data_IF_768087184240
#
_entry.id   IF_768087184240
#
_cell.length_a   1.000
_cell.length_b   1.000
_cell.length_c   1.000
_cell.angle_alpha   90.00
_cell.angle_beta   90.00
_cell.angle_gamma   90.00
#
_symmetry.space_group_name_H-M   'P 1'
#
loop_
_entity.id
_entity.type
_entity.pdbx_description
1 polymer ?
#
# COMPACT_ATOMS: atom_id res chain seq x y z
N UNK A 1 -11.93 -8.74 -4.05
CA UNK A 1 -12.31 -8.37 -2.82
C UNK A 1 -13.58 -8.64 -2.84
N UNK A 2 -14.42 -8.17 -4.01
CA UNK A 2 -15.61 -8.17 -4.46
C UNK A 2 -16.32 -8.81 -5.08
N UNK A 3 -17.94 -9.16 -4.95
CA UNK A 3 -18.67 -10.23 -5.65
C UNK A 3 -19.65 -9.25 -6.20
N UNK A 4 -20.82 -10.09 -6.55
CA UNK A 4 -22.10 -9.12 -7.36
C UNK A 4 -22.74 -8.55 -5.97
N UNK A 5 -22.76 -9.20 -4.53
CA UNK A 5 -23.41 -8.62 -3.77
C UNK A 5 -22.54 -8.72 -2.77
N UNK A 6 -21.37 -9.51 -2.76
CA UNK A 6 -20.77 -9.02 -1.38
C UNK A 6 -19.50 -8.47 -1.73
N UNK A 7 -19.00 -7.68 -0.77
CA UNK A 7 -18.14 -6.57 -0.75
C UNK A 7 -17.26 -6.76 0.65
N UNK A 8 -16.07 -7.19 0.66
CA UNK A 8 -15.17 -7.25 1.98
C UNK A 8 -13.91 -5.64 1.94
N UNK A 9 -14.21 -5.33 3.24
CA UNK A 9 -12.90 -3.78 2.88
C UNK A 9 -12.32 -3.82 4.25
N UNK A 10 -11.47 -2.97 4.19
CA UNK A 10 -10.43 -2.58 5.63
C UNK A 10 -9.70 -4.18 5.59
N UNK A 11 -9.64 -4.71 6.76
CA UNK A 11 -8.96 -6.25 7.32
C UNK A 11 -9.32 -7.36 6.37
N UNK A 12 -10.78 -6.90 6.37
CA UNK A 12 -11.60 -8.59 5.82
C UNK A 12 -10.76 -8.64 4.32
N UNK A 13 -10.84 -7.38 3.40
CA UNK A 13 -10.00 -7.26 2.73
C UNK A 13 -8.48 -7.06 2.05
N UNK A 14 -7.64 -7.66 3.28
CA UNK A 14 -6.69 -7.20 3.50
C UNK A 14 -5.45 -6.23 3.42
N UNK A 15 -6.31 -4.96 4.06
CA UNK A 15 -5.79 -3.80 3.13
C UNK A 15 -4.57 -3.13 4.04
N UNK A 16 -4.20 -3.57 5.19
CA UNK A 16 -3.35 -3.14 6.32
C UNK A 16 -2.12 -3.15 5.11
N UNK A 17 -1.08 -1.98 5.50
CA UNK A 17 0.09 -1.64 4.61
C UNK A 17 1.44 -2.26 5.38
N UNK A 18 2.00 -2.82 4.39
CA UNK A 18 3.30 -3.57 4.96
C UNK A 18 4.56 -3.11 5.11
N UNK A 19 4.31 -1.18 5.60
CA UNK A 19 5.43 -0.67 6.23
C UNK A 19 4.79 -0.28 7.39
N UNK A 20 4.10 0.10 7.86
CA UNK A 20 3.55 1.05 8.91
C UNK A 20 2.38 -0.24 9.98
N UNK A 21 2.45 -1.53 9.36
CA UNK A 21 1.13 -2.18 9.71
C UNK A 21 0.16 -1.49 10.06
N UNK A 22 -0.59 -0.18 9.39
CA UNK A 22 -1.92 0.27 10.25
C UNK A 22 -2.72 0.15 9.09
N UNK A 23 -3.97 -0.59 9.40
CA UNK A 23 -5.04 -0.93 8.32
C UNK A 23 -6.31 0.49 8.41
N UNK A 24 -6.27 1.32 9.46
CA UNK A 24 -6.98 1.99 9.46
C UNK A 24 -7.44 3.06 8.32
N UNK A 25 -6.65 3.57 8.14
CA UNK A 25 -6.89 4.79 6.78
C UNK A 25 -7.26 3.90 5.51
N UNK A 26 -6.80 2.84 5.09
CA UNK A 26 -7.40 2.03 4.08
C UNK A 26 -8.80 1.38 4.18
N UNK A 27 -9.32 0.73 6.23
CA UNK A 27 -10.58 0.83 5.66
C UNK A 27 -11.71 1.82 5.94
N UNK A 28 -11.13 2.85 5.93
CA UNK A 28 -12.16 4.31 6.57
C UNK A 28 -12.15 4.62 4.62
N UNK A 29 -11.22 4.31 3.84
CA UNK A 29 -11.30 4.77 2.62
C UNK A 29 -11.98 3.53 1.46
N UNK A 30 -11.45 2.25 1.66
CA UNK A 30 -11.77 0.84 1.07
C UNK A 30 -13.74 1.25 1.58
N UNK A 31 -14.13 1.69 2.89
CA UNK A 31 -15.82 1.43 3.22
C UNK A 31 -16.36 2.42 2.40
N UNK A 32 -15.67 3.97 2.43
CA UNK A 32 -16.15 4.77 1.51
C UNK A 32 -16.39 4.29 -0.07
N UNK A 33 -15.55 3.46 -0.28
CA UNK A 33 -15.45 2.90 -2.37
C UNK A 33 -16.80 1.80 -1.96
N UNK A 34 -16.73 1.06 -0.58
CA UNK A 34 -17.70 -0.09 -1.02
C UNK A 34 -18.88 0.44 -0.81
N UNK A 35 -19.34 1.67 0.01
CA UNK A 35 -20.61 2.25 0.10
C UNK A 35 -21.16 2.75 -1.15
N UNK A 36 -20.54 3.71 -1.90
CA UNK A 36 -20.66 4.12 -2.89
C UNK A 36 -21.25 2.73 -4.14
N UNK A 37 -20.42 1.93 -4.12
CA UNK A 37 -20.77 0.81 -4.93
C UNK A 37 -22.10 0.29 -4.94
N UNK A 38 -22.74 0.31 -2.73
CA UNK A 38 -23.63 -0.47 -2.91
C UNK A 38 -24.87 0.85 -3.16
N UNK A 39 -24.77 1.77 -2.78
CA UNK A 39 -26.03 2.87 -3.37
C UNK A 39 -25.92 2.76 -4.85
N UNK A 40 -24.89 2.63 -5.91
CA UNK A 40 -24.98 2.74 -7.23
C UNK A 40 -25.97 1.00 -7.37
N UNK A 41 -25.37 -0.09 -7.34
CA UNK A 41 -26.15 -1.51 -7.34
C UNK A 41 -27.78 -1.46 -6.35
N UNK A 42 -27.94 -0.81 -5.44
CA UNK A 42 -29.45 -0.53 -5.11
C UNK A 42 -30.22 0.56 -5.64
N UNK A 43 -29.86 1.76 -6.62
CA UNK A 43 -29.89 2.49 -7.86
C UNK A 43 -30.57 1.52 -9.19
N UNK A 44 -30.09 0.05 -9.04
CA UNK A 44 -30.05 -0.45 -10.38
C UNK A 44 -29.07 0.02 -11.34
N UNK A 45 -27.75 0.58 -10.76
CA UNK A 45 -26.98 1.19 -11.69
C UNK A 45 -25.64 0.11 -11.71
N UNK A 46 -25.87 -1.55 -11.89
CA UNK A 46 -24.83 -1.96 -12.33
C UNK A 46 -24.72 -3.34 -11.03
N UNK A 47 -23.24 -3.59 -10.29
CA UNK A 47 -23.15 -4.28 -9.26
C UNK A 47 -21.64 -3.98 -8.69
N UNK A 48 -21.80 -5.05 -7.29
CA UNK A 48 -20.39 -4.29 -6.42
C UNK A 48 -18.95 -4.79 -7.28
N UNK A 49 -19.05 -5.44 -8.35
CA UNK A 49 -17.77 -5.25 -8.95
C UNK A 49 -16.88 -4.37 -9.10
N UNK A 50 -17.73 -2.97 -9.50
CA UNK A 50 -17.17 -1.87 -9.54
C UNK A 50 -16.28 -1.57 -8.63
N UNK A 51 -16.78 -1.74 -7.07
CA UNK A 51 -16.08 -1.26 -6.02
C UNK A 51 -14.75 -2.10 -6.84
N UNK A 52 -14.43 -3.14 -6.95
CA UNK A 52 -12.92 -3.65 -7.61
C UNK A 52 -12.23 -3.31 -7.77
N UNK A 53 -12.59 -2.65 -8.90
CA UNK A 53 -12.14 -1.65 -9.83
C UNK A 53 -11.47 -0.10 -9.35
N UNK A 54 -12.12 0.21 -8.56
CA UNK A 54 -12.03 2.02 -7.67
C UNK A 54 -11.06 1.38 -6.78
N UNK A 55 -11.02 0.71 -6.07
CA UNK A 55 -10.13 -0.42 -5.09
C UNK A 55 -8.56 -0.22 -5.52
N UNK A 56 -8.38 -1.09 -7.04
CA UNK A 56 -7.59 -1.21 -7.56
C UNK A 56 -7.09 0.25 -8.50
N UNK A 57 -7.53 1.08 -8.47
CA UNK A 57 -6.88 2.66 -9.12
C UNK A 57 -6.64 3.51 -7.78
N UNK A 58 -7.80 3.17 -6.62
CA UNK A 58 -7.36 4.31 -5.81
C UNK A 58 -6.32 3.70 -4.47
N UNK A 59 -6.04 2.04 -4.11
CA UNK A 59 -5.71 1.52 -2.92
C UNK A 59 -4.49 0.92 -3.79
N UNK A 60 -4.95 -0.18 -4.24
CA UNK A 60 -3.83 -1.01 -4.79
C UNK A 60 -2.20 -0.42 -5.08
N UNK A 61 -2.16 0.86 -5.39
CA UNK A 61 -1.03 1.40 -5.62
C UNK A 61 -0.15 1.60 -4.40
N UNK A 62 -1.11 2.28 -3.99
CA UNK A 62 -0.20 2.98 -2.33
C UNK A 62 0.11 1.58 -1.47
N UNK A 63 -0.40 0.17 -1.01
CA UNK A 63 -0.60 -0.62 -0.52
C UNK A 63 1.12 -1.24 -1.54
N UNK A 64 0.90 -1.28 -2.29
CA UNK A 64 2.14 -1.42 -3.24
C UNK A 64 3.74 -0.96 -3.43
N UNK A 65 3.24 0.21 -2.93
CA UNK A 65 4.33 1.43 -2.89
C UNK A 65 4.73 1.29 -1.64
N UNK A 66 4.18 0.75 -0.71
CA UNK A 66 4.31 0.68 0.91
C UNK A 66 5.13 -0.86 1.25
N UNK A 67 4.66 -1.73 0.50
CA UNK A 67 5.44 -3.24 0.32
C UNK A 67 6.92 -2.71 -0.03
N UNK A 68 6.65 -2.01 -1.25
CA UNK A 68 8.17 -1.77 -1.81
C UNK A 68 9.09 -1.04 -0.55
N UNK A 69 8.25 0.14 0.01
CA UNK A 69 8.96 1.02 0.76
C UNK A 69 9.80 -0.40 1.93
N UNK A 70 8.94 -0.91 2.81
CA UNK A 70 8.84 -1.55 3.81
C UNK A 70 9.98 -2.55 3.18
N UNK A 71 10.14 -2.92 2.16
CA UNK A 71 11.61 -4.31 1.87
C UNK A 71 12.53 -3.79 1.31
N UNK A 72 12.75 -2.36 0.80
CA UNK A 72 13.97 -2.03 1.04
C UNK A 72 14.32 -1.21 2.39
N UNK A 73 13.30 -1.05 3.26
CA UNK A 73 13.76 -0.25 4.61
C UNK A 73 14.27 -1.70 5.64
N UNK A 74 13.50 -2.50 5.95
CA UNK A 74 13.52 -3.62 6.44
C UNK A 74 14.21 -4.50 6.10
N UNK A 75 14.82 -4.42 4.55
CA UNK A 75 15.91 -5.09 3.83
C UNK A 75 16.98 -4.50 4.55
N UNK A 76 17.80 -3.14 4.61
CA UNK A 76 18.82 -2.72 5.08
C UNK A 76 18.78 -2.83 6.47
N UNK A 77 17.87 -2.66 7.66
CA UNK A 77 18.05 -2.77 8.45
C UNK A 77 18.19 -4.27 9.08
N UNK A 78 18.00 -5.26 8.49
CA UNK A 78 17.88 -6.84 8.83
C UNK A 78 19.30 -7.23 8.38
N UNK A 79 19.92 -6.44 7.11
CA UNK A 79 21.26 -6.58 7.03
C UNK A 79 22.23 -6.06 7.85
N UNK A 80 22.01 -4.69 8.13
CA UNK A 80 23.08 -3.55 8.94
C UNK A 80 22.32 -2.77 9.84
N UNK A 81 21.86 -3.19 10.59
CA UNK A 81 21.28 -2.94 11.76
C UNK A 81 22.20 -1.29 12.60
N UNK A 82 22.78 -1.34 12.76
CA UNK A 82 23.65 -0.85 13.54
C UNK A 82 23.71 0.43 12.82
N UNK A 83 24.68 0.53 11.58
CA UNK A 83 24.97 1.10 10.75
C UNK A 83 24.11 2.11 9.98
N UNK A 84 23.03 1.11 9.52
CA UNK A 84 21.66 1.66 9.24
C UNK A 84 21.00 2.80 10.04
N UNK A 85 20.60 2.79 11.19
CA UNK A 85 19.99 3.37 12.56
C UNK A 85 20.80 4.38 12.18
N UNK A 86 21.85 4.69 12.60
CA UNK A 86 23.28 5.72 12.27
C UNK A 86 23.31 6.38 11.64
N UNK A 87 23.03 5.88 10.10
CA UNK A 87 22.81 6.34 8.69
C UNK A 87 21.54 6.92 8.71
N UNK A 88 20.52 6.64 9.13
CA UNK A 88 19.04 7.31 9.23
C UNK A 88 18.60 8.72 9.85
N UNK A 89 19.60 8.62 10.88
CA UNK A 89 19.77 9.65 11.30
C UNK A 89 20.36 10.92 10.54
N UNK A 90 21.17 10.65 9.53
CA UNK A 90 21.71 11.61 8.73
C UNK A 90 21.07 11.94 7.16
N UNK A 91 20.13 11.44 7.26
CA UNK A 91 18.79 11.19 5.74
C UNK A 91 17.77 11.59 6.24
N UNK A 92 17.36 13.13 6.85
CA UNK A 92 16.63 13.60 6.53
C UNK A 92 15.01 13.47 5.89
N UNK A 93 15.58 12.69 4.73
CA UNK A 93 14.62 12.96 3.38
C UNK A 93 13.40 11.24 4.24
N UNK A 94 14.23 10.57 4.55
CA UNK A 94 13.53 9.19 4.81
C UNK A 94 12.48 9.71 6.07
N UNK A 95 12.84 10.36 7.29
CA UNK A 95 11.78 10.44 8.11
C UNK A 95 10.84 11.97 7.49
N UNK A 96 11.24 12.76 6.60
CA UNK A 96 10.42 13.65 6.21
C UNK A 96 9.19 13.12 5.17
N UNK A 97 9.91 12.04 4.69
CA UNK A 97 8.80 11.41 3.90
C UNK A 97 7.77 10.30 4.47
N UNK A 98 8.30 9.56 5.63
CA UNK A 98 7.81 8.96 6.39
C UNK A 98 6.33 9.47 7.26
N UNK A 99 6.77 10.82 7.61
CA UNK A 99 6.03 11.88 8.58
C UNK A 99 4.66 12.07 7.34
N UNK A 100 5.36 13.18 6.31
CA UNK A 100 4.36 13.53 5.57
C UNK A 100 3.26 12.24 4.98
N UNK A 101 3.74 11.26 4.57
CA UNK A 101 2.52 9.72 4.62
C UNK A 101 1.94 10.11 5.75
N UNK A 102 2.38 9.82 7.05
CA UNK A 102 1.47 9.88 8.15
C UNK A 102 0.76 11.02 8.30
N UNK A 103 1.47 12.49 8.22
CA UNK A 103 -0.08 13.65 8.00
C UNK A 103 -0.87 13.62 6.54
N UNK A 104 -0.83 12.56 5.87
CA UNK A 104 -1.57 12.54 4.60
C UNK A 104 -1.16 13.71 3.71
N UNK A 105 0.03 14.37 3.66
CA UNK A 105 0.37 15.30 3.22
C UNK A 105 1.16 14.80 1.80
N UNK A 106 1.48 13.50 1.93
CA UNK A 106 1.87 12.59 0.50
C UNK A 106 1.55 11.31 0.51
N UNK A 107 1.82 10.31 -0.20
CA UNK A 107 1.55 9.15 -0.46
C UNK A 107 3.05 8.30 -0.30
N UNK A 108 2.47 7.38 -0.70
CA UNK A 108 3.46 5.92 -0.94
C UNK A 108 4.19 5.70 -2.38
N UNK A 109 2.83 5.81 -2.79
CA UNK A 109 3.40 5.74 -4.62
C UNK A 109 4.35 7.22 -4.72
N UNK A 110 4.03 8.50 -4.14
CA UNK A 110 4.37 9.66 -4.98
C UNK A 110 6.35 9.73 -3.95
N UNK A 111 6.25 8.90 -2.84
CA UNK A 111 7.86 8.35 -2.35
C UNK A 111 8.12 8.11 -2.37
N UNK A 112 7.97 6.80 -3.34
CA UNK A 112 8.55 5.89 -3.99
C UNK A 112 9.33 5.90 -4.69
N UNK A 113 8.57 7.15 -5.61
CA UNK A 113 9.64 7.37 -6.83
C UNK A 113 10.49 8.70 -6.74
N UNK A 114 10.45 8.88 -5.60
CA UNK A 114 11.81 9.86 -5.13
C UNK A 114 13.81 8.73 -4.63
N UNK A 115 13.07 7.57 -4.36
CA UNK A 115 14.21 6.56 -4.59
C UNK A 115 14.45 5.93 -6.28
N UNK A 116 14.01 6.25 -6.59
CA UNK A 116 14.47 6.12 -8.16
C UNK A 116 14.56 4.96 -8.74
N UNK A 117 15.72 4.70 -9.35
CA UNK A 117 15.99 3.50 -9.87
C UNK A 117 15.71 2.41 -8.70
N UNK A 118 16.17 2.51 -7.37
CA UNK A 118 16.23 1.57 -6.43
C UNK A 118 14.91 0.70 -6.08
N UNK A 119 13.57 1.49 -6.57
CA UNK A 119 12.46 1.16 -6.75
C UNK A 119 12.36 0.17 -7.66
N UNK A 120 12.68 0.29 -8.84
CA UNK A 120 12.62 -0.42 -9.89
C UNK A 120 13.22 -2.10 -9.29
N UNK A 121 14.26 -1.86 -9.03
CA UNK A 121 15.31 -3.07 -8.51
C UNK A 121 14.13 -3.95 -7.68
N UNK A 122 13.82 -3.05 -6.49
CA UNK A 122 13.30 -3.71 -5.43
C UNK A 122 12.01 -4.09 -5.94
N UNK A 123 10.96 -3.66 -6.69
CA UNK A 123 10.37 -4.42 -7.21
C UNK A 123 9.97 -5.34 -8.20
N UNK A 124 11.52 -5.34 -9.09
CA UNK A 124 11.44 -6.51 -9.35
C UNK A 124 11.85 -7.69 -8.96
N UNK A 125 12.72 -7.63 -7.68
CA UNK A 125 12.95 -8.30 -6.40
C UNK A 125 12.12 -9.05 -5.59
N UNK A 126 10.58 -8.29 -5.65
CA UNK A 126 9.94 -8.50 -4.97
C UNK A 126 9.00 -9.62 -5.78
N UNK A 127 8.62 -9.09 -7.30
CA UNK A 127 8.02 -9.93 -8.01
C UNK A 127 8.73 -11.48 -7.93
N UNK A 128 10.09 -11.77 -8.15
CA UNK A 128 10.72 -12.89 -8.73
C UNK A 128 10.56 -13.85 -6.78
N UNK A 129 10.21 -13.03 -5.77
CA UNK A 129 9.88 -13.33 -4.18
C UNK A 129 8.70 -14.09 -4.14
N UNK A 130 7.79 -13.09 -5.13
CA UNK A 130 6.14 -13.86 -4.97
C UNK A 130 6.13 -15.27 -5.85
N UNK A 131 7.04 -15.04 -6.84
CA UNK A 131 6.73 -16.08 -7.67
C UNK A 131 7.40 -17.81 -7.33
N UNK A 132 8.37 -17.40 -6.16
CA UNK A 132 8.74 -18.67 -5.50
C UNK A 132 8.17 -18.63 -4.58
N UNK A 133 7.13 -18.22 -3.24
CA UNK A 133 5.88 -18.76 -2.65
C UNK A 133 4.82 -19.32 -3.77
N UNK A 134 4.67 -18.63 -4.71
CA UNK A 134 3.31 -19.42 -5.11
C UNK A 134 3.64 -21.10 -5.92
N UNK A 135 5.03 -21.31 -5.60
CA UNK A 135 5.25 -22.79 -6.09
C UNK A 135 5.18 -23.82 -4.72
#
# INVERSE_FOLDING_TARGET
>A
VAGERVALAGDAAGLADEFTAEGISYAIHSGRLAARGALRTLAGEGDLRSYQAELEDEIQPELDAARTIAYMFYGMLKRARRPWMLASEYTPFLWSSLFAVQRGESSYAREAQRAGPLTAVANAMLRQRDRRRAR
#
